data_IF_372153039020
#
_entry.id   IF_372153039020
#
_cell.length_a   1.000
_cell.length_b   1.000
_cell.length_c   1.000
_cell.angle_alpha   90.00
_cell.angle_beta   90.00
_cell.angle_gamma   90.00
#
_symmetry.space_group_name_H-M   'P 1'
#
loop_
_entity.id
_entity.type
_entity.pdbx_description
1 polymer ?
#
# COMPACT_ATOMS: atom_id res chain seq x y z
N UNK A 1 6.09 -1.56 15.01
CA UNK A 1 6.74 -0.79 14.08
C UNK A 1 6.46 -1.71 13.03
N UNK A 2 5.95 -1.92 11.85
CA UNK A 2 5.13 -2.93 11.61
C UNK A 2 5.39 -2.93 10.12
N UNK A 3 6.81 -2.73 9.02
CA UNK A 3 7.01 -2.72 7.87
C UNK A 3 6.46 -4.25 7.58
N UNK A 4 5.63 -4.66 6.46
CA UNK A 4 5.23 -5.81 6.26
C UNK A 4 4.92 -5.89 4.71
N UNK A 5 4.22 -6.93 4.33
CA UNK A 5 3.74 -7.44 3.24
C UNK A 5 2.37 -6.55 3.18
N UNK A 6 1.27 -6.04 2.27
CA UNK A 6 0.22 -5.21 2.65
C UNK A 6 -0.95 -6.16 2.70
N UNK A 7 -2.35 -6.14 3.12
CA UNK A 7 -2.89 -6.75 3.07
C UNK A 7 -4.08 -6.59 2.19
N UNK A 8 -3.59 -7.05 0.75
CA UNK A 8 -4.46 -7.05 0.08
C UNK A 8 -5.73 -7.57 -0.36
N UNK A 9 -6.15 -8.99 0.39
CA UNK A 9 -7.21 -9.46 0.43
C UNK A 9 -7.94 -8.69 1.39
N UNK A 10 -7.80 -7.74 1.93
CA UNK A 10 -8.68 -6.95 3.10
C UNK A 10 -9.47 -6.21 2.16
N UNK A 11 -9.23 -6.17 0.93
CA UNK A 11 -9.41 -4.81 -0.27
C UNK A 11 -10.33 -5.72 -1.35
N UNK A 12 -11.45 -4.70 -1.33
CA UNK A 12 -11.55 -5.40 -3.03
C UNK A 12 -11.76 -4.52 -4.30
N UNK A 13 -10.25 -5.12 -4.56
CA UNK A 13 -9.56 -4.45 -5.83
C UNK A 13 -10.31 -4.09 -7.56
N UNK A 14 -9.99 -3.63 -8.04
CA UNK A 14 -9.45 -2.03 -8.08
C UNK A 14 -9.96 -1.25 -7.55
N UNK A 15 -10.73 -1.20 -6.61
CA UNK A 15 -11.84 -0.18 -6.28
C UNK A 15 -11.61 -0.06 -4.70
N UNK A 16 -10.96 0.95 -4.40
CA UNK A 16 -10.29 1.48 -3.02
C UNK A 16 -11.01 2.41 -2.45
N UNK A 17 -11.36 3.11 -1.12
CA UNK A 17 -11.66 3.91 -0.48
C UNK A 17 -10.69 5.33 -0.91
N UNK A 18 -11.08 6.38 -0.51
CA UNK A 18 -10.64 7.54 -0.72
C UNK A 18 -10.09 7.87 0.66
N UNK A 19 -10.07 7.31 1.66
CA UNK A 19 -9.67 7.46 2.67
C UNK A 19 -7.93 7.99 2.80
N UNK A 20 -7.56 8.63 3.10
CA UNK A 20 -5.68 8.95 2.70
C UNK A 20 -5.11 8.93 4.09
N UNK A 21 -4.46 7.45 4.03
CA UNK A 21 -3.96 6.57 5.18
C UNK A 21 -2.73 6.33 4.47
N UNK A 22 -1.48 7.12 4.36
CA UNK A 22 -0.41 7.50 3.44
C UNK A 22 0.75 5.94 3.90
N UNK A 23 1.37 5.30 2.97
CA UNK A 23 2.10 4.31 3.69
C UNK A 23 3.14 4.42 2.42
N UNK A 24 4.40 4.15 2.77
CA UNK A 24 5.10 4.07 2.23
C UNK A 24 5.97 3.05 1.74
N UNK A 25 6.09 2.33 0.54
CA UNK A 25 6.57 1.45 -0.46
C UNK A 25 8.14 0.97 -0.14
N UNK A 26 8.39 -0.42 -0.16
CA UNK A 26 9.78 -0.35 -0.33
C UNK A 26 10.46 0.16 -1.59
N UNK A 27 9.64 0.36 -2.03
CA UNK A 27 9.85 0.86 -3.69
C UNK A 27 10.71 2.50 -3.36
N UNK A 28 10.36 2.97 -2.02
CA UNK A 28 10.13 4.65 -2.40
C UNK A 28 9.12 5.72 -2.57
N UNK A 29 8.00 4.66 -2.82
CA UNK A 29 7.03 5.54 -3.02
C UNK A 29 5.24 5.33 -2.59
N UNK A 30 5.09 7.05 -1.83
CA UNK A 30 4.09 7.04 -1.26
C UNK A 30 2.58 6.64 -1.61
N UNK A 31 2.21 6.07 -1.17
CA UNK A 31 0.90 5.56 -1.60
C UNK A 31 -0.07 6.10 -0.64
N UNK A 32 -1.21 6.60 -0.86
CA UNK A 32 -2.43 7.16 -0.39
C UNK A 32 -3.14 6.69 0.74
N UNK A 33 -3.20 5.29 0.10
CA UNK A 33 -3.68 4.20 1.14
C UNK A 33 -2.71 2.02 1.18
N UNK A 34 -2.81 1.75 1.97
CA UNK A 34 -2.42 0.82 1.52
C UNK A 34 -3.45 -0.32 0.37
N UNK A 35 -4.49 -0.37 0.24
CA UNK A 35 -5.30 -0.30 -1.40
C UNK A 35 -4.72 0.00 -2.61
N UNK A 36 -4.43 1.03 -2.70
CA UNK A 36 -3.61 1.97 -3.65
C UNK A 36 -2.16 1.26 -3.82
N UNK A 37 -1.64 0.84 -2.76
CA UNK A 37 -0.41 0.01 -2.87
C UNK A 37 -0.95 -1.47 -3.50
N UNK A 38 -1.84 -2.04 -3.09
CA UNK A 38 -2.23 -3.34 -3.42
C UNK A 38 -2.54 -2.81 -4.86
N UNK A 39 -2.98 -2.54 -5.34
CA UNK A 39 -3.53 -2.42 -6.85
C UNK A 39 -2.87 -1.74 -7.46
N UNK A 40 -1.38 -1.35 -7.54
CA UNK A 40 0.00 -1.37 -7.95
C UNK A 40 0.70 -2.29 -8.03
N UNK A 41 0.40 -3.18 -7.20
CA UNK A 41 1.39 -4.69 -6.99
C UNK A 41 0.81 -5.97 -7.63
N UNK A 42 0.67 -5.32 -8.98
CA UNK A 42 0.10 -6.66 -10.42
C UNK A 42 1.07 -7.24 -10.77
N UNK A 43 2.70 -6.48 -10.99
CA UNK A 43 4.04 -7.02 -10.97
C UNK A 43 5.12 -7.04 -10.66
N UNK A 44 4.95 -6.07 -9.45
CA UNK A 44 5.97 -7.07 -8.43
C UNK A 44 5.61 -6.40 -7.34
N UNK A 45 5.47 -7.37 -5.90
CA UNK A 45 4.97 -6.69 -4.74
C UNK A 45 5.97 -6.46 -4.30
N UNK A 46 5.47 -4.77 -4.44
CA UNK A 46 6.03 -3.61 -2.99
C UNK A 46 5.42 -4.29 -1.39
N UNK A 47 6.28 -4.14 -0.44
CA UNK A 47 6.01 -4.44 0.76
C UNK A 47 5.69 -3.00 1.36
N UNK A 48 5.23 -2.65 2.59
CA UNK A 48 5.66 -1.45 3.28
C UNK A 48 6.40 -1.74 3.96
N UNK A 49 7.40 -0.49 3.91
CA UNK A 49 7.98 -0.19 4.32
C UNK A 49 8.01 0.80 5.93
N UNK A 50 6.95 1.56 5.76
CA UNK A 50 6.55 2.34 6.75
C UNK A 50 5.00 2.78 6.58
N UNK A 51 4.05 2.99 7.59
CA UNK A 51 2.56 3.49 7.67
C UNK A 51 2.26 4.68 7.88
N UNK A 52 3.32 5.54 6.99
CA UNK A 52 3.73 7.27 6.46
C UNK A 52 3.75 7.48 5.47
N UNK A 53 3.82 8.86 5.00
CA UNK A 53 4.68 9.33 3.65
C UNK A 53 5.93 8.76 3.60
N UNK A 54 6.76 8.38 2.46
CA UNK A 54 8.05 8.29 2.19
C UNK A 54 8.34 9.91 2.77
#
# INVERSE_FOLDING_TARGET
>A
PSAGRPNCAKYSLPACTLDYTPVCGTDGVTYGNECMLCSQNQREPVLIAKYEAC
#
